data_IF_588366655716
#
_entry.id   IF_588366655716
#
_cell.length_a   1.000
_cell.length_b   1.000
_cell.length_c   1.000
_cell.angle_alpha   90.00
_cell.angle_beta   90.00
_cell.angle_gamma   90.00
#
_symmetry.space_group_name_H-M   'P 1'
#
loop_
_entity.id
_entity.type
_entity.pdbx_description
1 polymer ?
#
# COMPACT_ATOMS: atom_id res chain seq x y z
N UNK A 1 -47.98 30.85 -33.18
CA UNK A 1 -46.67 29.90 -32.65
C UNK A 1 -46.38 30.29 -31.37
N UNK A 2 -45.90 29.58 -30.54
CA UNK A 2 -45.72 29.64 -29.05
C UNK A 2 -43.94 29.48 -29.34
N UNK A 3 -43.08 29.86 -29.30
CA UNK A 3 -41.61 29.23 -29.33
C UNK A 3 -41.12 28.85 -28.25
N UNK A 4 -40.61 27.33 -28.13
CA UNK A 4 -39.93 26.56 -26.65
C UNK A 4 -39.47 28.00 -25.86
N UNK A 5 -39.79 27.57 -24.28
CA UNK A 5 -38.36 28.16 -23.34
C UNK A 5 -37.22 27.39 -23.34
N UNK A 6 -36.52 27.82 -23.42
CA UNK A 6 -34.89 27.23 -22.84
C UNK A 6 -35.20 26.31 -21.97
N UNK A 7 -34.71 25.27 -21.80
CA UNK A 7 -34.64 24.57 -21.12
C UNK A 7 -33.30 24.87 -20.32
N UNK A 8 -33.55 24.25 -19.02
CA UNK A 8 -32.11 24.91 -17.94
C UNK A 8 -31.26 24.19 -18.16
N UNK A 9 -29.92 24.27 -17.89
CA UNK A 9 -28.39 23.59 -18.19
C UNK A 9 -28.15 22.77 -17.12
N UNK A 10 -28.69 21.57 -17.91
CA UNK A 10 -28.33 20.84 -16.43
C UNK A 10 -27.25 20.26 -16.98
N UNK A 11 -25.65 20.51 -15.97
CA UNK A 11 -24.74 19.67 -16.33
C UNK A 11 -24.69 18.35 -16.96
N UNK A 12 -24.00 18.58 -18.43
CA UNK A 12 -23.58 17.70 -19.32
C UNK A 12 -22.60 16.45 -18.73
N UNK A 13 -22.05 16.59 -17.45
CA UNK A 13 -21.18 15.48 -16.88
C UNK A 13 -21.83 14.31 -16.18
N UNK A 14 -23.19 14.76 -16.60
CA UNK A 14 -24.33 13.46 -15.62
C UNK A 14 -24.71 12.52 -16.57
N UNK A 15 -24.67 12.60 -17.91
CA UNK A 15 -25.27 11.79 -18.64
C UNK A 15 -23.66 10.74 -19.19
N UNK A 16 -23.05 10.55 -18.99
CA UNK A 16 -21.78 10.20 -19.27
C UNK A 16 -21.99 9.43 -17.95
N UNK A 17 -21.58 9.81 -17.31
CA UNK A 17 -21.48 9.04 -15.47
C UNK A 17 -22.52 7.91 -15.30
N UNK A 18 -24.06 8.87 -15.54
CA UNK A 18 -25.35 7.70 -15.28
C UNK A 18 -24.81 6.36 -16.55
N UNK A 19 -24.54 6.62 -17.68
CA UNK A 19 -24.90 5.89 -18.96
C UNK A 19 -23.47 4.80 -18.18
N UNK A 20 -22.38 4.94 -17.52
CA UNK A 20 -21.17 4.71 -17.24
C UNK A 20 -21.51 3.18 -16.29
N UNK A 21 -22.54 3.88 -14.96
CA UNK A 21 -22.73 3.37 -13.86
C UNK A 21 -24.20 2.16 -13.99
N UNK A 22 -24.64 2.60 -15.23
CA UNK A 22 -26.45 1.34 -15.85
C UNK A 22 -25.33 0.37 -16.19
N UNK A 23 -24.67 0.40 -17.31
CA UNK A 23 -23.52 -0.48 -18.08
C UNK A 23 -23.04 -1.48 -17.04
N UNK A 24 -22.19 -0.81 -16.26
CA UNK A 24 -21.43 -1.37 -14.88
C UNK A 24 -22.26 -2.23 -14.45
N UNK A 25 -23.51 -2.09 -13.88
CA UNK A 25 -24.84 -2.64 -13.43
C UNK A 25 -25.54 -3.55 -14.18
N UNK A 26 -25.42 -3.97 -15.66
CA UNK A 26 -25.77 -4.75 -16.92
C UNK A 26 -24.48 -5.83 -16.68
N UNK A 27 -23.18 -5.43 -16.62
CA UNK A 27 -22.12 -5.90 -16.24
C UNK A 27 -21.91 -6.80 -15.44
N UNK A 28 -22.19 -6.66 -14.21
CA UNK A 28 -22.29 -7.36 -13.41
C UNK A 28 -23.54 -8.41 -13.09
N UNK A 29 -24.59 -7.87 -13.43
CA UNK A 29 -25.61 -8.79 -13.91
C UNK A 29 -25.61 -9.95 -14.85
N UNK A 30 -24.82 -9.94 -15.78
CA UNK A 30 -24.38 -10.92 -16.50
C UNK A 30 -23.28 -11.62 -16.14
N UNK A 31 -22.50 -11.13 -15.35
CA UNK A 31 -21.09 -12.13 -14.79
C UNK A 31 -19.91 -11.19 -15.84
N UNK A 32 -20.50 -10.61 -16.23
CA UNK A 32 -18.78 -10.15 -17.26
C UNK A 32 -17.62 -9.56 -16.76
N UNK A 33 -18.31 -8.88 -15.47
CA UNK A 33 -17.61 -7.98 -14.12
C UNK A 33 -17.93 -8.51 -12.93
N UNK A 34 -16.90 -8.81 -12.32
CA UNK A 34 -17.26 -9.22 -10.55
C UNK A 34 -16.90 -8.15 -9.67
N UNK A 35 -17.80 -7.68 -8.74
CA UNK A 35 -16.91 -6.59 -7.54
C UNK A 35 -15.66 -6.93 -7.12
N UNK A 36 -14.64 -6.71 -6.99
CA UNK A 36 -13.33 -6.77 -6.42
C UNK A 36 -12.56 -5.57 -4.97
N UNK A 37 -12.02 -5.75 -4.47
CA UNK A 37 -11.77 -5.26 -3.55
C UNK A 37 -9.91 -4.87 -3.73
N UNK A 38 -9.26 -3.76 -4.08
CA UNK A 38 -7.89 -2.83 -4.27
C UNK A 38 -7.68 -2.51 -2.68
N UNK A 39 -7.04 -3.10 -1.73
CA UNK A 39 -7.05 -2.58 -0.75
C UNK A 39 -5.86 -0.90 -1.25
N UNK A 40 -5.11 -1.25 -2.07
CA UNK A 40 -4.18 0.06 -2.10
C UNK A 40 -4.74 1.23 -2.96
N UNK A 41 -5.96 0.49 -3.91
CA UNK A 41 -6.62 2.08 -4.58
C UNK A 41 -7.91 1.36 -4.91
N UNK A 42 -9.02 2.35 -4.18
CA UNK A 42 -10.40 2.00 -4.69
C UNK A 42 -11.30 2.68 -5.96
N UNK A 43 -11.70 2.04 -6.23
CA UNK A 43 -12.69 3.11 -7.33
C UNK A 43 -12.87 4.44 -7.37
N UNK A 44 -13.58 5.12 -6.34
CA UNK A 44 -13.43 5.99 -6.05
C UNK A 44 -12.02 7.06 -5.23
N UNK A 45 -11.56 6.65 -5.72
CA UNK A 45 -10.08 7.33 -4.93
C UNK A 45 -9.55 8.31 -6.32
N UNK A 46 -9.22 9.77 -5.74
CA UNK A 46 -8.82 11.01 -6.65
C UNK A 46 -7.82 10.60 -7.62
N UNK A 47 -8.21 11.76 -8.40
CA UNK A 47 -6.43 11.47 -9.18
C UNK A 47 -5.23 12.26 -8.25
N UNK A 48 -3.72 11.68 -8.32
CA UNK A 48 -2.84 12.48 -7.52
C UNK A 48 -2.50 13.70 -8.18
N UNK A 49 -2.76 15.08 -7.47
CA UNK A 49 -2.10 16.07 -7.57
C UNK A 49 -0.96 16.36 -7.92
N UNK A 50 0.05 15.52 -7.30
CA UNK A 50 1.56 15.69 -7.35
C UNK A 50 2.05 15.02 -8.33
N UNK A 51 1.23 14.26 -9.25
CA UNK A 51 2.22 13.49 -10.23
C UNK A 51 2.34 14.93 -11.29
N UNK A 52 3.40 14.19 -11.84
CA UNK A 52 3.80 14.98 -12.94
C UNK A 52 3.63 14.00 -14.44
N UNK A 53 3.95 15.06 -15.57
CA UNK A 53 4.36 14.02 -16.86
C UNK A 53 5.34 13.23 -17.21
N UNK A 54 6.66 13.24 -16.24
CA UNK A 54 7.70 12.53 -16.18
C UNK A 54 7.55 11.44 -15.36
N UNK A 55 6.67 11.33 -14.04
CA UNK A 55 6.02 10.48 -12.83
C UNK A 55 5.13 9.97 -13.99
N UNK A 56 4.14 10.66 -14.46
CA UNK A 56 2.92 9.63 -15.35
C UNK A 56 4.19 8.68 -17.13
N UNK A 57 4.89 9.40 -17.33
CA UNK A 57 6.12 8.61 -18.47
C UNK A 57 6.37 7.44 -18.16
N UNK A 58 6.96 7.40 -16.58
CA UNK A 58 7.60 5.93 -16.02
C UNK A 58 7.01 4.97 -15.22
N UNK A 59 5.84 5.60 -15.10
CA UNK A 59 4.82 4.59 -14.63
C UNK A 59 4.28 3.64 -15.27
N UNK A 60 3.86 4.45 -16.79
CA UNK A 60 3.64 3.53 -17.55
C UNK A 60 4.27 2.92 -18.59
N UNK A 61 5.94 3.36 -18.49
CA UNK A 61 6.66 2.51 -18.80
C UNK A 61 7.13 1.25 -18.40
N UNK A 62 6.56 1.33 -16.69
CA UNK A 62 7.49 0.52 -16.28
C UNK A 62 6.36 -0.36 -15.82
N UNK A 63 4.90 -0.48 -15.73
CA UNK A 63 3.48 -1.01 -16.29
C UNK A 63 3.56 -2.04 -17.28
N UNK A 64 3.92 -1.44 -18.40
CA UNK A 64 3.76 -1.64 -20.02
C UNK A 64 4.93 -3.11 -20.06
N UNK A 65 6.35 -3.13 -19.15
CA UNK A 65 7.60 -3.60 -19.04
C UNK A 65 6.94 -4.96 -18.46
N UNK A 66 6.10 -4.62 -17.36
CA UNK A 66 5.74 -5.76 -15.79
C UNK A 66 4.62 -6.43 -16.98
N UNK A 67 3.88 -6.17 -17.83
CA UNK A 67 2.79 -6.57 -18.59
C UNK A 67 3.60 -8.02 -19.24
N UNK A 68 4.68 -7.45 -19.99
CA UNK A 68 5.56 -8.27 -21.02
C UNK A 68 6.71 -9.38 -20.23
N UNK A 69 6.70 -8.86 -18.75
CA UNK A 69 7.29 -9.93 -17.92
C UNK A 69 6.53 -10.91 -17.84
N UNK A 70 5.89 -10.72 -17.26
CA UNK A 70 4.58 -11.66 -16.76
C UNK A 70 4.05 -12.59 -17.76
N UNK A 71 3.88 -12.09 -19.20
CA UNK A 71 3.54 -12.62 -20.20
C UNK A 71 4.45 -13.95 -20.79
N UNK A 72 5.80 -13.48 -20.61
CA UNK A 72 7.04 -14.24 -20.53
C UNK A 72 7.26 -15.08 -19.92
N UNK A 73 7.79 -14.85 -18.29
CA UNK A 73 7.74 -15.36 -17.47
C UNK A 73 6.54 -16.36 -16.84
N UNK A 74 5.86 -15.92 -16.88
CA UNK A 74 4.86 -16.73 -16.19
C UNK A 74 4.76 -16.20 -14.68
N UNK A 75 3.44 -16.56 -14.06
CA UNK A 75 2.83 -15.78 -13.37
C UNK A 75 4.09 -16.58 -11.86
N UNK A 76 4.42 -17.83 -11.39
CA UNK A 76 5.82 -18.02 -10.41
C UNK A 76 6.45 -17.63 -10.31
N UNK A 77 7.37 -16.90 -11.67
CA UNK A 77 8.54 -16.28 -11.80
C UNK A 77 8.31 -15.07 -11.61
N UNK A 78 7.18 -14.06 -12.29
CA UNK A 78 6.74 -12.91 -12.24
C UNK A 78 6.60 -12.60 -10.38
N UNK A 79 5.64 -13.54 -9.57
CA UNK A 79 5.45 -13.34 -8.56
C UNK A 79 6.69 -13.24 -7.41
N UNK A 80 7.92 -13.43 -7.81
CA UNK A 80 9.32 -13.68 -7.12
C UNK A 80 9.81 -12.52 -8.11
N UNK A 81 9.84 -12.01 -8.99
CA UNK A 81 10.23 -10.95 -9.59
C UNK A 81 9.68 -9.83 -8.57
N UNK A 82 8.46 -9.53 -8.77
CA UNK A 82 7.72 -8.36 -7.84
C UNK A 82 7.93 -8.19 -6.12
N UNK A 83 8.20 -9.29 -5.79
CA UNK A 83 9.07 -9.24 -4.29
C UNK A 83 10.81 -8.45 -4.44
N UNK A 84 11.27 -9.12 -5.86
CA UNK A 84 12.25 -8.42 -5.55
C UNK A 84 12.73 -7.03 -5.67
N UNK A 85 11.61 -7.04 -6.81
CA UNK A 85 11.69 -5.61 -7.36
C UNK A 85 11.21 -4.61 -6.53
N UNK A 86 9.85 -5.16 -5.47
CA UNK A 86 9.79 -3.69 -4.06
C UNK A 86 10.94 -3.51 -3.36
N UNK A 87 11.47 -5.04 -3.27
CA UNK A 87 12.98 -4.79 -2.44
C UNK A 87 13.98 -3.51 -2.87
N UNK A 88 13.84 -3.89 -4.22
CA UNK A 88 15.24 -3.10 -4.98
C UNK A 88 14.30 -1.46 -5.19
N UNK A 89 13.13 -0.86 -5.52
CA UNK A 89 12.62 0.25 -5.27
C UNK A 89 12.42 1.00 -3.45
N UNK A 90 12.41 -0.16 -2.60
CA UNK A 90 12.55 0.61 -1.49
C UNK A 90 14.00 0.92 -1.12
N UNK A 91 15.05 -0.12 -1.52
CA UNK A 91 16.32 0.27 -1.26
C UNK A 91 16.59 1.82 -2.14
N UNK A 92 16.85 1.87 -3.69
CA UNK A 92 16.47 3.09 -4.28
C UNK A 92 15.84 4.26 -3.40
N UNK A 93 14.93 4.35 -2.99
CA UNK A 93 13.93 5.36 -1.99
C UNK A 93 14.94 5.22 -0.49
N UNK A 94 15.43 4.27 -0.66
CA UNK A 94 16.58 5.53 1.06
C UNK A 94 18.03 5.21 0.51
N UNK A 95 18.66 4.88 -0.37
CA UNK A 95 19.68 5.70 -1.43
C UNK A 95 19.38 7.01 -1.13
N UNK A 96 18.24 7.51 -1.98
CA UNK A 96 18.10 8.92 -2.41
C UNK A 96 17.90 9.90 -1.22
N UNK A 97 17.25 9.23 0.25
CA UNK A 97 17.36 9.76 1.30
C UNK A 97 18.56 10.00 2.13
N UNK A 98 19.62 9.25 1.99
CA UNK A 98 20.70 9.36 2.10
C UNK A 98 21.82 10.21 1.93
N UNK A 99 21.32 10.15 0.38
CA UNK A 99 22.56 11.10 -0.08
C UNK A 99 22.79 12.35 0.25
N UNK A 100 23.97 12.71 0.42
CA UNK A 100 24.15 13.92 0.66
C UNK A 100 23.59 14.81 0.45
N UNK A 101 22.76 16.37 0.20
CA UNK A 101 22.28 16.69 -0.43
C UNK A 101 23.44 17.70 -0.61
N UNK A 102 23.46 17.68 -1.78
CA UNK A 102 25.54 18.74 -2.33
C UNK A 102 24.68 20.32 -2.14
N UNK A 103 25.19 20.88 -1.34
CA UNK A 103 25.29 22.24 -0.93
C UNK A 103 24.76 22.90 -2.40
N UNK A 104 23.48 23.16 -2.10
CA UNK A 104 23.06 24.82 -2.96
C UNK A 104 24.01 25.29 -3.66
N UNK A 105 25.03 25.46 -4.56
CA UNK A 105 25.83 25.98 -5.40
C UNK A 105 25.52 26.47 -6.57
N UNK A 106 25.24 27.64 -6.68
CA UNK A 106 24.56 28.69 -7.89
C UNK A 106 23.81 28.34 -8.53
N UNK A 107 22.74 29.44 -8.65
CA UNK A 107 21.36 29.22 -9.68
C UNK A 107 22.31 29.48 -10.94
N UNK A 108 21.43 29.02 -12.21
CA UNK A 108 22.32 29.19 -13.78
C UNK A 108 22.89 27.73 -13.81
N UNK A 109 21.87 26.72 -14.19
CA UNK A 109 21.89 25.50 -14.89
C UNK A 109 20.50 25.22 -15.14
N UNK A 110 19.83 25.53 -16.34
CA UNK A 110 18.72 25.06 -16.79
C UNK A 110 19.15 23.66 -17.27
N UNK A 111 18.96 22.84 -16.79
CA UNK A 111 18.47 21.13 -17.58
C UNK A 111 18.85 20.29 -15.92
N UNK A 112 18.07 18.98 -16.33
CA UNK A 112 16.76 19.00 -16.62
C UNK A 112 15.64 18.79 -15.89
N UNK A 113 14.84 19.76 -14.88
CA UNK A 113 13.85 19.25 -14.18
C UNK A 113 13.14 17.72 -14.32
N UNK A 114 13.15 17.22 -15.49
CA UNK A 114 12.52 15.99 -16.11
C UNK A 114 13.08 14.58 -15.14
N UNK A 115 14.14 14.93 -14.91
CA UNK A 115 15.12 13.71 -14.04
C UNK A 115 15.33 13.75 -12.40
N UNK A 116 14.65 14.55 -12.27
CA UNK A 116 14.80 15.32 -10.72
C UNK A 116 12.92 14.44 -10.38
N UNK A 117 12.20 14.81 -10.83
CA UNK A 117 11.10 14.51 -11.26
C UNK A 117 10.56 12.88 -11.01
N UNK A 118 11.71 12.27 -11.40
CA UNK A 118 11.71 10.82 -11.57
C UNK A 118 12.21 10.29 -10.63
N UNK A 119 13.33 10.91 -10.11
CA UNK A 119 14.01 10.26 -8.79
C UNK A 119 13.14 10.93 -8.15
N UNK A 120 12.37 11.15 -7.18
CA UNK A 120 11.10 11.93 -6.14
C UNK A 120 11.07 10.66 -5.35
N UNK A 121 10.75 10.85 -4.04
CA UNK A 121 10.68 9.77 -2.96
C UNK A 121 9.00 9.66 -3.16
N UNK A 122 8.28 10.54 -3.64
CA UNK A 122 7.05 10.44 -4.03
C UNK A 122 6.81 9.75 -5.01
N UNK A 123 7.72 9.42 -5.83
CA UNK A 123 7.55 8.95 -7.73
C UNK A 123 7.92 7.49 -6.97
N UNK A 124 9.13 7.01 -6.33
CA UNK A 124 9.73 5.64 -6.24
C UNK A 124 8.09 5.03 -5.21
N UNK A 125 7.49 5.70 -4.54
CA UNK A 125 6.70 5.54 -3.20
C UNK A 125 5.26 4.73 -4.06
N UNK A 126 5.56 5.73 -5.34
CA UNK A 126 4.24 5.35 -6.50
C UNK A 126 4.79 4.02 -7.31
N UNK A 127 6.04 3.74 -7.44
CA UNK A 127 6.36 3.02 -8.21
C UNK A 127 6.31 1.13 -7.55
N UNK A 128 6.38 1.23 -6.15
CA UNK A 128 6.04 0.47 -4.96
C UNK A 128 4.22 0.05 -5.21
N UNK A 129 3.82 1.29 -4.73
CA UNK A 129 1.95 0.64 -4.81
C UNK A 129 1.96 -0.12 -6.32
N UNK A 130 2.15 0.39 -7.25
CA UNK A 130 2.17 -0.52 -8.71
C UNK A 130 3.02 -1.91 -8.51
N UNK A 131 3.57 -2.24 -7.91
CA UNK A 131 4.49 -3.75 -7.89
C UNK A 131 3.30 -4.56 -6.60
N UNK A 132 3.26 -3.69 -5.97
CA UNK A 132 1.96 -4.41 -4.43
C UNK A 132 0.70 -4.56 -5.17
N UNK A 133 0.25 -3.50 -6.42
CA UNK A 133 -1.05 -3.80 -6.80
C UNK A 133 -0.58 -4.47 -7.76
N UNK A 134 0.01 -4.95 -8.33
CA UNK A 134 0.74 -5.79 -9.64
C UNK A 134 0.47 -7.13 -8.14
N UNK A 135 0.78 -7.49 -7.40
CA UNK A 135 1.00 -8.80 -6.83
C UNK A 135 -0.47 -8.88 -6.26
N UNK A 136 -1.41 -8.18 -5.55
CA UNK A 136 -2.58 -8.28 -5.24
C UNK A 136 -3.38 -8.87 -6.29
N UNK A 137 -3.59 -8.02 -7.52
CA UNK A 137 -3.81 -8.64 -9.39
C UNK A 137 -3.60 -9.95 -9.04
N UNK A 138 -2.44 -10.78 -8.76
CA UNK A 138 -1.87 -12.49 -9.29
C UNK A 138 -2.90 -13.35 -8.60
N UNK A 139 -3.88 -12.74 -7.95
CA UNK A 139 -4.55 -13.85 -7.17
C UNK A 139 -6.10 -13.54 -7.24
N UNK A 140 -6.22 -12.73 -8.33
CA UNK A 140 -7.54 -12.57 -9.09
C UNK A 140 -8.22 -13.06 -9.72
N UNK A 141 -9.22 -13.29 -10.03
CA UNK A 141 -9.89 -14.03 -11.10
C UNK A 141 -10.28 -13.43 -12.03
N UNK A 142 -10.58 -13.46 -13.48
CA UNK A 142 -10.40 -12.70 -14.96
C UNK A 142 -11.61 -11.82 -14.42
N UNK A 143 -12.73 -11.98 -14.21
CA UNK A 143 -13.81 -11.69 -14.02
C UNK A 143 -13.94 -10.13 -13.05
N UNK A 144 -12.77 -10.11 -12.07
CA UNK A 144 -12.40 -9.23 -11.15
C UNK A 144 -11.37 -8.48 -11.88
N UNK A 145 -10.15 -8.80 -12.49
CA UNK A 145 -9.35 -7.97 -13.39
C UNK A 145 -9.89 -7.34 -14.33
N UNK A 146 -11.13 -8.21 -15.10
CA UNK A 146 -11.95 -6.88 -16.07
C UNK A 146 -13.02 -5.78 -15.38
N UNK A 147 -13.20 -6.22 -14.34
CA UNK A 147 -14.32 -5.18 -13.27
C UNK A 147 -12.65 -3.83 -13.20
N UNK A 148 -11.86 -4.36 -12.69
CA UNK A 148 -10.43 -3.26 -12.49
C UNK A 148 -10.15 -2.27 -13.42
N UNK A 149 -10.09 -3.31 -15.19
CA UNK A 149 -10.19 -2.53 -16.34
C UNK A 149 -11.02 -1.48 -17.01
N UNK A 150 -12.76 -2.16 -16.34
CA UNK A 150 -13.84 -1.29 -16.86
C UNK A 150 -13.60 -0.39 -15.97
N UNK A 151 -13.07 -0.26 -14.60
CA UNK A 151 -13.33 0.97 -13.42
C UNK A 151 -12.00 1.93 -13.24
N UNK A 152 -11.08 1.44 -14.76
CA UNK A 152 -9.62 2.23 -14.46
C UNK A 152 -9.12 1.90 -13.02
N UNK A 153 -9.47 1.42 -12.06
CA UNK A 153 -8.67 1.51 -10.44
C UNK A 153 -6.95 1.07 -10.59
N UNK A 154 -6.18 1.90 -11.56
CA UNK A 154 -5.03 1.64 -11.44
C UNK A 154 -4.23 2.56 -10.99
N UNK A 155 -2.70 2.76 -9.82
CA UNK A 155 -2.24 3.45 -9.55
C UNK A 155 -1.51 4.24 -10.59
N UNK A 156 -1.38 2.96 -11.91
CA UNK A 156 -0.88 4.06 -12.92
C UNK A 156 -1.59 5.06 -13.59
N UNK A 157 -2.62 4.59 -13.75
CA UNK A 157 -3.38 5.69 -14.33
C UNK A 157 -3.44 7.07 -13.41
N UNK A 158 -2.74 7.06 -12.42
CA UNK A 158 -2.76 8.32 -11.93
C UNK A 158 -3.84 8.67 -10.75
N UNK A 159 -4.44 7.10 -10.28
CA UNK A 159 -5.13 7.03 -8.98
C UNK A 159 -4.35 7.66 -7.50
N UNK A 160 -5.09 8.26 -6.93
CA UNK A 160 -4.15 8.16 -5.20
C UNK A 160 -4.08 7.15 -4.40
N UNK A 161 -3.40 6.83 -3.66
CA UNK A 161 -2.61 5.28 -3.11
C UNK A 161 -3.66 6.09 -2.08
N UNK A 162 -4.43 4.76 -1.10
CA UNK A 162 -4.64 4.55 0.50
C UNK A 162 -3.74 4.53 1.14
N UNK A 163 -3.37 5.59 2.32
CA UNK A 163 -2.18 5.68 2.74
C UNK A 163 -2.44 4.92 3.80
N UNK A 164 -3.41 4.27 4.62
CA UNK A 164 -3.18 3.49 5.38
C UNK A 164 -3.52 2.08 4.68
N UNK A 165 -3.98 1.35 3.84
CA UNK A 165 -3.48 0.43 3.31
C UNK A 165 -1.80 0.43 2.75
N UNK A 166 -1.40 1.43 2.04
CA UNK A 166 -0.05 1.09 1.70
C UNK A 166 1.00 0.81 3.11
N UNK A 167 0.41 1.83 4.40
CA UNK A 167 1.22 1.46 5.36
C UNK A 167 1.18 -0.18 5.77
N UNK A 168 0.09 -0.33 5.66
CA UNK A 168 -0.46 -2.27 6.17
C UNK A 168 0.63 -3.31 5.43
N UNK A 169 0.38 -2.54 3.89
CA UNK A 169 1.35 -3.80 2.84
C UNK A 169 2.69 -3.36 3.04
N UNK A 170 3.23 -2.63 3.02
CA UNK A 170 4.61 -1.61 2.66
C UNK A 170 5.33 -1.92 4.25
N UNK A 171 4.10 -1.38 5.13
CA UNK A 171 5.39 -1.08 6.63
C UNK A 171 5.55 0.26 7.06
N UNK A 172 5.59 1.46 5.48
CA UNK A 172 5.57 2.97 5.62
C UNK A 172 4.68 3.49 4.80
N UNK A 173 4.65 4.56 4.81
CA UNK A 173 4.48 5.79 3.95
C UNK A 173 5.33 7.06 3.90
N UNK A 174 5.73 7.75 5.11
CA UNK A 174 6.79 8.67 4.81
C UNK A 174 8.02 8.75 5.03
N UNK A 175 9.08 9.42 4.74
CA UNK A 175 10.50 9.08 4.50
C UNK A 175 11.59 8.72 5.70
N UNK A 176 10.41 9.13 7.05
CA UNK A 176 11.18 8.92 8.36
C UNK A 176 10.48 7.17 8.52
N UNK A 177 9.72 6.70 8.18
CA UNK A 177 8.91 5.53 8.03
C UNK A 177 10.04 4.62 7.86
N UNK A 178 10.01 4.73 6.06
CA UNK A 178 11.08 4.09 5.30
C UNK A 178 12.37 3.72 5.92
N UNK A 179 13.24 4.91 6.49
CA UNK A 179 14.04 4.81 7.33
C UNK A 179 14.24 4.10 8.22
N UNK A 180 13.08 4.17 9.20
CA UNK A 180 13.05 3.16 10.51
C UNK A 180 12.73 2.02 10.05
N UNK A 181 12.07 1.63 9.24
CA UNK A 181 11.36 -0.03 8.55
C UNK A 181 12.79 -0.37 8.03
N UNK A 182 13.84 0.46 7.37
CA UNK A 182 15.21 -0.29 7.12
C UNK A 182 15.97 -0.23 8.03
N UNK A 183 15.72 -0.02 9.51
CA UNK A 183 16.57 0.56 10.60
C UNK A 183 17.95 1.33 10.13
N UNK A 184 17.70 2.30 9.13
CA UNK A 184 18.77 3.05 8.50
C UNK A 184 18.19 4.65 9.84
N UNK A 185 17.34 4.96 10.44
CA UNK A 185 16.89 5.95 10.91
C UNK A 185 17.09 5.80 12.54
N UNK A 186 18.42 6.62 12.76
CA UNK A 186 18.77 6.55 14.77
C UNK A 186 17.52 5.85 15.39
N UNK A 187 17.83 5.34 16.62
CA UNK A 187 16.98 4.90 17.47
C UNK A 187 17.21 6.15 18.25
N UNK A 188 15.73 6.46 18.45
CA UNK A 188 15.80 7.95 19.35
C UNK A 188 16.01 7.69 20.66
N UNK A 189 17.15 7.04 21.41
CA UNK A 189 16.89 6.45 22.67
C UNK A 189 16.56 7.95 23.76
N UNK A 190 15.94 8.23 23.98
CA UNK A 190 15.18 9.03 24.64
C UNK A 190 14.53 10.40 24.91
N UNK A 191 12.98 11.05 25.40
CA UNK A 191 12.62 12.19 25.70
C UNK A 191 12.16 12.50 24.09
N UNK A 192 10.80 12.33 24.63
CA UNK A 192 9.63 12.91 24.85
C UNK A 192 8.49 12.12 25.30
N UNK A 193 7.51 11.93 26.15
CA UNK A 193 6.63 11.34 26.69
C UNK A 193 5.81 12.46 26.38
N UNK A 194 4.62 12.03 25.56
CA UNK A 194 3.64 12.55 25.39
C UNK A 194 2.68 11.48 25.39
N UNK A 195 1.91 11.59 26.92
CA UNK A 195 0.72 10.70 26.65
C UNK A 195 -0.25 11.69 26.15
N UNK A 196 -0.75 11.16 24.86
CA UNK A 196 -2.52 10.85 24.80
C UNK A 196 -2.70 9.37 23.96
N UNK A 197 -3.31 8.56 24.74
CA UNK A 197 -3.82 7.46 24.28
C UNK A 197 -5.30 7.58 23.90
N UNK A 198 -5.91 7.68 22.49
CA UNK A 198 -7.27 7.59 22.55
C UNK A 198 -7.77 7.19 21.01
N UNK A 199 -7.38 5.87 21.13
CA UNK A 199 -7.87 4.68 19.96
C UNK A 199 -9.57 4.42 19.37
N UNK A 200 -9.48 4.65 17.97
CA UNK A 200 -10.47 3.80 17.63
C UNK A 200 -10.13 3.45 16.17
N UNK A 201 -9.65 1.63 16.39
CA UNK A 201 -9.78 1.05 15.44
C UNK A 201 -10.71 -0.10 15.55
N UNK A 202 -11.48 -0.54 14.52
CA UNK A 202 -12.25 -1.81 14.84
C UNK A 202 -12.63 -1.77 13.10
N UNK A 203 -12.49 -2.74 12.16
CA UNK A 203 -12.20 -4.31 12.57
C UNK A 203 -10.82 -5.19 11.91
N UNK A 204 -10.78 -6.30 12.53
CA UNK A 204 -10.01 -7.13 11.55
C UNK A 204 -8.65 -7.40 11.35
N UNK A 205 -7.93 -7.40 12.96
CA UNK A 205 -6.53 -7.62 13.36
C UNK A 205 -6.96 -9.04 14.31
N UNK A 206 -7.81 -10.17 13.53
CA UNK A 206 -7.59 -10.87 14.73
C UNK A 206 -6.94 -11.94 14.04
N UNK A 207 -5.80 -12.04 14.47
CA UNK A 207 -4.67 -12.99 15.03
C UNK A 207 -3.36 -12.12 15.21
N UNK A 208 -2.89 -11.31 15.91
CA UNK A 208 -2.27 -11.20 16.91
C UNK A 208 -1.95 -11.67 17.92
N UNK A 209 -1.80 -13.14 18.22
CA UNK A 209 -1.88 -13.75 19.49
C UNK A 209 -0.50 -12.99 19.71
N UNK A 210 -1.11 -12.72 21.41
CA UNK A 210 0.26 -12.61 22.63
C UNK A 210 0.58 -13.79 22.57
N UNK A 211 1.68 -13.97 22.61
CA UNK A 211 3.20 -14.79 22.44
C UNK A 211 4.15 -14.80 23.27
N UNK A 212 3.64 -15.68 24.46
CA UNK A 212 4.60 -15.47 26.06
C UNK A 212 5.60 -16.48 25.77
N UNK A 213 7.04 -16.00 25.83
CA UNK A 213 8.30 -16.98 25.86
C UNK A 213 8.57 -17.28 27.01
N UNK A 214 9.34 -18.36 27.32
CA UNK A 214 9.82 -18.45 28.97
C UNK A 214 11.56 -17.79 28.65
N UNK A 215 11.73 -17.16 29.79
CA UNK A 215 12.90 -16.21 29.47
C UNK A 215 14.02 -16.75 28.89
N UNK A 216 14.48 -18.14 29.08
CA UNK A 216 16.02 -18.90 28.19
C UNK A 216 15.79 -18.80 27.17
N UNK A 217 14.10 -19.36 26.65
CA UNK A 217 14.35 -19.70 25.13
C UNK A 217 14.16 -17.93 24.43
N UNK A 218 13.55 -17.15 24.98
CA UNK A 218 13.29 -16.09 24.60
C UNK A 218 15.09 -15.41 24.46
N UNK A 219 15.58 -15.30 25.59
CA UNK A 219 17.26 -15.00 25.08
C UNK A 219 17.89 -15.61 23.88
N UNK A 220 17.68 -16.77 23.89
CA UNK A 220 18.32 -17.73 23.07
C UNK A 220 17.78 -17.33 21.63
N UNK A 221 16.53 -17.15 21.06
CA UNK A 221 15.56 -17.28 19.90
C UNK A 221 16.37 -15.19 20.07
N UNK A 222 15.96 -14.49 20.64
CA UNK A 222 16.87 -13.27 20.38
C UNK A 222 18.18 -13.14 19.93
N UNK A 223 19.29 -13.84 20.61
CA UNK A 223 20.83 -13.78 20.38
C UNK A 223 20.73 -14.10 18.75
N UNK A 224 19.59 -15.12 18.47
CA UNK A 224 19.58 -15.56 16.86
C UNK A 224 19.12 -14.66 15.65
N UNK A 225 18.25 -14.19 16.27
CA UNK A 225 17.17 -13.46 15.20
C UNK A 225 17.99 -11.98 14.71
N UNK A 226 17.76 -11.96 13.25
CA UNK A 226 18.74 -10.99 12.87
C UNK A 226 17.96 -9.62 11.92
N UNK A 227 16.69 -10.42 12.09
CA UNK A 227 15.24 -9.39 11.44
C UNK A 227 14.95 -8.33 12.67
N UNK A 228 14.34 -7.10 12.17
CA UNK A 228 13.49 -5.66 12.80
C UNK A 228 12.25 -5.96 12.20
N UNK A 229 11.69 -4.88 13.36
CA UNK A 229 10.39 -5.04 12.60
C UNK A 229 9.02 -5.67 12.74
N UNK A 230 8.12 -6.06 12.20
CA UNK A 230 6.86 -7.23 11.92
C UNK A 230 7.31 -8.38 12.05
N UNK A 231 8.42 -8.82 10.89
CA UNK A 231 9.12 -9.79 10.71
C UNK A 231 9.45 -10.74 11.47
N UNK A 232 9.74 -10.03 12.48
CA UNK A 232 10.51 -10.54 14.41
C UNK A 232 9.72 -11.35 14.43
N UNK A 233 8.16 -10.96 14.75
CA UNK A 233 7.25 -11.83 15.50
C UNK A 233 7.35 -12.85 15.23
N UNK A 234 7.22 -13.39 13.78
CA UNK A 234 6.92 -14.08 13.09
C UNK A 234 8.73 -15.08 12.84
N UNK A 235 9.53 -14.66 12.39
CA UNK A 235 10.94 -15.20 12.77
C UNK A 235 11.07 -15.83 14.35
N UNK A 236 10.63 -15.48 15.48
CA UNK A 236 10.64 -15.55 16.52
C UNK A 236 10.01 -16.95 16.50
N UNK A 237 8.77 -16.94 16.44
CA UNK A 237 8.33 -18.06 16.49
C UNK A 237 8.81 -19.23 14.99
N UNK A 238 9.06 -18.89 14.18
CA UNK A 238 9.91 -19.73 13.48
C UNK A 238 11.02 -20.80 13.97
N UNK A 239 12.00 -20.20 14.23
CA UNK A 239 13.15 -19.97 15.13
C UNK A 239 12.88 -20.56 16.38
N UNK A 240 12.08 -20.79 17.22
CA UNK A 240 11.57 -21.38 18.71
C UNK A 240 11.06 -22.65 18.47
N UNK A 241 10.48 -22.86 17.26
CA UNK A 241 10.40 -24.41 16.29
C UNK A 241 11.43 -24.99 15.72
N UNK A 242 12.27 -24.53 15.45
CA UNK A 242 13.29 -24.77 14.89
C UNK A 242 14.38 -25.47 15.54
N UNK A 243 14.30 -24.68 17.28
CA UNK A 243 14.93 -24.99 18.41
C UNK A 243 14.43 -26.16 19.24
N UNK A 244 13.27 -27.15 18.80
CA UNK A 244 12.46 -27.87 19.69
C UNK A 244 11.63 -27.46 20.40
N UNK A 245 11.46 -26.36 20.79
CA UNK A 245 10.56 -25.77 21.37
C UNK A 245 8.98 -26.22 21.40
N UNK A 246 8.65 -26.62 22.48
CA UNK A 246 7.29 -26.87 22.57
C UNK A 246 6.19 -25.70 22.21
N UNK A 247 5.50 -25.52 21.61
CA UNK A 247 4.71 -24.25 21.49
C UNK A 247 2.84 -25.05 21.69
N UNK A 248 2.30 -23.90 23.21
CA UNK A 248 0.74 -24.36 22.80
C UNK A 248 0.04 -23.08 23.08
N UNK A 249 -1.16 -22.96 22.36
CA UNK A 249 -1.83 -22.48 22.35
C UNK A 249 -3.24 -22.56 23.93
N UNK A 250 -3.43 -21.47 24.16
CA UNK A 250 -4.16 -21.47 25.82
C UNK A 250 -5.27 -20.03 25.44
N UNK A 251 -6.28 -20.07 25.22
CA UNK A 251 -7.43 -19.55 25.42
C UNK A 251 -7.20 -18.25 27.10
N UNK A 252 -7.24 -16.98 26.58
CA UNK A 252 -7.45 -16.42 27.17
C UNK A 252 -8.70 -15.43 27.30
N UNK A 253 -9.29 -15.44 28.16
CA UNK A 253 -10.56 -15.13 28.17
C UNK A 253 -10.98 -13.56 28.92
N UNK A 254 -11.08 -12.39 28.42
CA UNK A 254 -10.67 -10.97 29.09
C UNK A 254 -12.26 -11.05 29.78
N UNK A 255 -12.34 -10.94 31.20
CA UNK A 255 -13.47 -11.05 31.65
C UNK A 255 -14.67 -9.51 31.73
N UNK A 256 -13.72 -8.56 31.01
CA UNK A 256 -14.25 -7.05 31.15
C UNK A 256 -14.98 -7.05 29.57
N UNK A 257 -15.01 -7.92 28.96
CA UNK A 257 -16.30 -7.69 27.83
C UNK A 257 -17.54 -7.89 28.13
N UNK A 258 -18.21 -8.11 29.40
CA UNK A 258 -19.23 -8.20 29.68
C UNK A 258 -20.21 -7.03 29.76
N UNK A 259 -19.63 -6.02 29.73
CA UNK A 259 -20.28 -4.53 30.08
C UNK A 259 -19.40 -3.47 29.63
N UNK A 260 -19.12 -3.78 28.48
CA UNK A 260 -18.66 -2.48 27.13
C UNK A 260 -19.19 -2.62 26.44
N UNK A 261 -20.03 -1.39 26.88
CA UNK A 261 -20.70 -0.65 25.58
C UNK A 261 -20.07 -0.30 24.91
N UNK A 262 -20.17 0.11 23.10
CA UNK A 262 -19.22 0.56 22.02
C UNK A 262 -19.07 2.25 22.42
N UNK A 263 -17.74 2.41 21.77
CA UNK A 263 -17.02 3.55 21.94
C UNK A 263 -17.62 4.23 20.49
N UNK A 264 -18.65 3.99 19.88
CA UNK A 264 -18.79 4.78 18.58
C UNK A 264 -20.30 5.48 18.36
N UNK A 265 -20.34 6.90 19.31
CA UNK A 265 -21.89 7.49 19.39
C UNK A 265 -21.44 8.36 18.00
N UNK A 266 -22.32 8.82 17.50
CA UNK A 266 -22.29 9.56 16.33
C UNK A 266 -22.54 11.02 17.06
N UNK A 267 -21.82 11.99 16.28
CA UNK A 267 -22.20 13.63 16.09
C UNK A 267 -20.63 13.82 15.56
#
# INVERSE_FOLDING_TARGET
>A
MQKPKAGKGGRKTGRTGYARRQLRKKLLASGDICEYDLKLVMRRTTLDSIRTPAITANEYRIWDDYCIKHKEWGTDRYKSFLFEEKERLELEACELLTQPRASTGSADEEGPEHEQGIRSFHALRRLVAIVLQERDMLDMTCEQLQGIGYDGTFIALGRCIVKSAFRAEAGWYTEKELLRYRGLAPIDTDSEFDSDTGSSEADAADNVGFSIYKKSVLQLVIATTISRGYVFQMEMTVRAKALGCAVGEAPVTFVDRIFGESKLGAD
#
